data_IF_370517115871
#
_entry.id   IF_370517115871
#
_cell.length_a   1.000
_cell.length_b   1.000
_cell.length_c   1.000
_cell.angle_alpha   90.00
_cell.angle_beta   90.00
_cell.angle_gamma   90.00
#
_symmetry.space_group_name_H-M   'P 1'
#
loop_
_entity.id
_entity.type
_entity.pdbx_description
1 polymer ?
#
# COMPACT_ATOMS: atom_id res chain seq x y z
N UNK A 1 -29.00 -0.84 26.11
CA UNK A 1 -28.80 -0.95 25.44
C UNK A 1 -27.16 0.24 24.65
N UNK A 2 -25.98 -0.41 24.90
CA UNK A 2 -24.74 0.32 24.42
C UNK A 2 -24.85 0.55 23.32
N UNK A 3 -25.08 1.44 22.22
CA UNK A 3 -24.81 1.77 21.00
C UNK A 3 -23.24 1.57 21.06
N UNK A 4 -22.63 0.59 20.36
CA UNK A 4 -21.42 0.57 20.36
C UNK A 4 -20.92 1.83 19.45
N UNK A 5 -20.44 3.20 19.42
CA UNK A 5 -20.23 4.03 18.76
C UNK A 5 -18.88 3.43 17.54
N UNK A 6 -19.36 3.33 16.21
CA UNK A 6 -18.41 2.73 15.50
C UNK A 6 -17.79 3.62 15.34
N UNK A 7 -16.06 3.18 15.75
CA UNK A 7 -15.21 3.91 15.77
C UNK A 7 -14.86 4.46 14.46
N UNK A 8 -14.40 6.12 14.15
CA UNK A 8 -14.08 6.47 12.88
C UNK A 8 -13.38 5.95 12.33
N UNK A 9 -12.37 5.80 11.20
CA UNK A 9 -11.50 5.43 10.40
C UNK A 9 -10.62 6.74 10.57
N UNK A 10 -9.59 6.00 11.17
CA UNK A 10 -8.19 7.27 11.67
C UNK A 10 -7.92 7.87 10.33
N UNK A 11 -8.32 9.02 10.41
CA UNK A 11 -8.11 10.04 8.77
C UNK A 11 -6.69 9.40 7.74
N UNK A 12 -5.77 9.73 9.02
CA UNK A 12 -4.64 9.25 8.03
C UNK A 12 -4.28 7.40 7.86
N UNK A 13 -5.18 6.72 7.88
CA UNK A 13 -5.62 5.61 7.48
C UNK A 13 -6.25 5.52 6.11
N UNK A 14 -7.38 6.39 6.27
CA UNK A 14 -7.91 6.93 4.75
C UNK A 14 -6.98 7.58 3.81
N UNK A 15 -6.24 8.40 3.86
CA UNK A 15 -4.90 8.92 3.36
C UNK A 15 -4.09 7.79 2.75
N UNK A 16 -3.70 6.94 3.76
CA UNK A 16 -2.93 6.24 2.86
C UNK A 16 -3.79 5.28 1.77
N UNK A 17 -5.40 5.00 2.18
CA UNK A 17 -5.87 3.80 1.11
C UNK A 17 -5.84 4.74 0.56
N UNK A 18 -6.17 5.96 0.27
CA UNK A 18 -6.92 7.33 -0.82
C UNK A 18 -5.17 7.32 -1.76
N UNK A 19 -3.78 7.55 -1.41
CA UNK A 19 -2.82 7.33 -2.23
C UNK A 19 -2.52 6.28 -2.62
N UNK A 20 -3.00 4.77 -2.16
CA UNK A 20 -2.85 3.55 -2.48
C UNK A 20 -3.67 3.06 -3.81
N UNK A 21 -4.92 3.73 -3.40
CA UNK A 21 -5.89 2.73 -4.26
C UNK A 21 -6.23 3.81 -5.84
N UNK A 22 -6.25 5.27 -5.07
CA UNK A 22 -6.87 6.52 -6.30
C UNK A 22 -5.11 6.72 -6.86
N UNK A 23 -4.45 7.07 -5.94
CA UNK A 23 -3.11 7.94 -6.77
C UNK A 23 -2.10 7.19 -7.79
N UNK A 24 -2.33 5.71 -6.58
CA UNK A 24 -0.86 4.36 -6.73
C UNK A 24 0.41 5.86 -6.76
N UNK A 25 0.12 6.05 -5.42
CA UNK A 25 1.79 6.71 -5.44
C UNK A 25 1.61 6.11 -3.69
N UNK A 26 2.56 5.34 -3.91
CA UNK A 26 3.18 4.65 -2.98
C UNK A 26 4.12 5.06 -2.28
N UNK A 27 4.83 6.26 -2.39
CA UNK A 27 5.81 6.71 -1.48
C UNK A 27 4.88 7.66 -0.59
N UNK A 28 4.14 8.75 -0.97
CA UNK A 28 2.40 9.39 -0.09
C UNK A 28 1.95 8.09 1.11
N UNK A 29 1.90 6.80 0.31
CA UNK A 29 1.68 5.93 1.56
C UNK A 29 2.79 5.39 2.65
N UNK A 30 4.15 5.70 2.27
CA UNK A 30 5.11 5.02 3.46
C UNK A 30 4.49 6.53 4.17
N UNK A 31 4.28 7.58 3.61
CA UNK A 31 4.28 9.06 4.56
C UNK A 31 3.19 8.75 5.78
N UNK A 32 1.89 8.83 5.24
CA UNK A 32 0.89 8.67 5.90
C UNK A 32 0.65 7.30 7.00
N UNK A 33 1.41 5.70 6.27
CA UNK A 33 1.64 4.65 7.32
C UNK A 33 2.37 5.51 8.36
N UNK A 34 3.58 5.67 8.05
CA UNK A 34 4.71 5.74 9.39
C UNK A 34 4.31 6.50 10.42
N UNK A 35 3.88 8.30 9.70
CA UNK A 35 3.38 8.74 10.63
C UNK A 35 2.08 8.29 11.68
N UNK A 36 1.05 7.15 11.25
CA UNK A 36 0.37 6.94 11.88
C UNK A 36 0.65 5.99 12.92
N UNK A 37 1.61 4.91 12.25
CA UNK A 37 2.64 3.94 12.73
C UNK A 37 3.55 4.35 14.02
N UNK A 38 4.30 5.40 13.78
CA UNK A 38 4.79 6.29 15.31
C UNK A 38 3.85 6.82 16.08
N UNK A 39 2.62 7.10 15.96
CA UNK A 39 1.70 7.99 17.07
C UNK A 39 0.92 6.83 17.21
N UNK A 40 0.66 5.55 16.86
CA UNK A 40 -0.45 4.34 16.86
C UNK A 40 0.49 2.95 18.40
N UNK A 41 1.82 3.65 18.97
CA UNK A 41 2.74 2.52 19.50
C UNK A 41 3.23 1.61 18.42
N UNK A 42 2.99 1.92 17.15
CA UNK A 42 3.47 1.09 16.31
C UNK A 42 3.33 -0.63 15.84
N UNK A 43 1.84 -0.42 15.83
CA UNK A 43 1.62 -1.58 15.83
C UNK A 43 2.19 -3.03 14.20
N UNK A 44 1.99 -3.73 14.65
CA UNK A 44 2.44 -4.78 13.15
C UNK A 44 2.26 -4.77 12.53
N UNK A 45 0.85 -4.66 12.21
CA UNK A 45 -0.28 -4.37 10.95
C UNK A 45 0.04 -3.38 10.03
N UNK A 46 0.15 -2.11 10.68
CA UNK A 46 0.82 -1.26 10.04
C UNK A 46 2.07 -1.17 9.53
N UNK A 47 2.89 -1.71 10.24
CA UNK A 47 4.21 -2.04 9.89
C UNK A 47 4.40 -3.37 8.47
N UNK A 48 3.63 -4.01 8.74
CA UNK A 48 2.89 -4.58 7.06
C UNK A 48 2.40 -4.07 6.10
N UNK A 49 1.37 -3.26 6.29
CA UNK A 49 0.71 -2.29 4.97
C UNK A 49 2.15 -1.15 4.43
N UNK A 50 2.78 -0.68 5.11
CA UNK A 50 3.46 0.47 4.73
C UNK A 50 5.15 -0.40 4.07
N UNK A 51 5.25 -1.84 4.35
CA UNK A 51 6.14 -2.53 3.43
C UNK A 51 5.71 -2.93 2.17
N UNK A 52 4.17 -3.10 2.46
CA UNK A 52 3.25 -3.58 1.26
C UNK A 52 3.73 -2.49 -0.25
N UNK A 53 3.37 -0.88 0.34
CA UNK A 53 3.77 -0.16 -0.43
C UNK A 53 5.00 0.22 -0.85
N UNK A 54 6.13 -0.10 0.30
CA UNK A 54 7.22 0.26 -0.25
C UNK A 54 7.66 -0.87 -1.27
N UNK A 55 6.98 -2.34 -0.80
CA UNK A 55 7.70 -3.19 -1.34
C UNK A 55 7.31 -3.04 -3.37
N UNK A 56 6.06 -2.21 -3.95
CA UNK A 56 5.42 -2.01 -4.72
C UNK A 56 5.99 -0.64 -5.66
N UNK A 57 6.44 0.04 -4.48
CA UNK A 57 7.03 1.44 -4.94
C UNK A 57 8.56 0.86 -5.49
N UNK A 58 9.18 -0.08 -5.00
CA UNK A 58 10.56 -0.56 -5.54
C UNK A 58 10.45 -1.45 -6.24
N UNK A 59 9.42 -1.97 -6.47
CA UNK A 59 9.08 -2.75 -8.22
C UNK A 59 8.66 -1.99 -9.13
N UNK A 60 8.14 -0.89 -8.93
CA UNK A 60 7.81 -0.49 -10.21
C UNK A 60 9.01 0.56 -10.63
N UNK A 61 9.68 0.97 -9.52
CA UNK A 61 10.79 1.69 -10.08
C UNK A 61 12.03 0.89 -10.39
N UNK A 62 11.96 -0.38 -10.52
CA UNK A 62 12.60 -1.30 -11.31
C UNK A 62 13.81 -2.24 -9.93
N UNK A 63 13.77 -1.47 -8.63
CA UNK A 63 14.89 -2.47 -7.52
C UNK A 63 13.41 -3.47 -7.61
N UNK A 64 13.82 -4.61 -8.09
CA UNK A 64 12.95 -5.73 -7.63
C UNK A 64 13.57 -6.40 -6.26
N UNK A 65 14.87 -6.76 -6.10
CA UNK A 65 15.45 -6.87 -5.56
C UNK A 65 15.17 -6.30 -3.77
N UNK A 66 14.69 -5.20 -3.82
CA UNK A 66 14.19 -4.23 -2.80
C UNK A 66 12.63 -4.42 -2.47
N UNK A 67 12.11 -4.38 -3.85
CA UNK A 67 10.43 -4.44 -3.61
C UNK A 67 10.34 -6.26 -2.70
N UNK A 68 10.78 -7.70 -3.85
CA UNK A 68 10.88 -8.77 -3.23
C UNK A 68 11.27 -8.94 -1.31
N UNK A 69 12.07 -8.63 -1.32
CA UNK A 69 12.66 -7.98 0.03
C UNK A 69 11.80 -7.29 1.11
N UNK A 70 11.31 -6.67 0.94
CA UNK A 70 10.02 -5.80 1.70
C UNK A 70 9.13 -6.35 1.85
N UNK A 71 9.01 -7.37 0.61
CA UNK A 71 6.99 -8.20 0.64
C UNK A 71 7.50 -9.29 1.93
N UNK A 72 8.60 -10.01 1.25
CA UNK A 72 8.85 -10.87 2.81
C UNK A 72 8.62 -10.68 4.21
N UNK A 73 8.74 -9.58 4.28
CA UNK A 73 8.93 -9.22 6.01
C UNK A 73 7.61 -8.94 5.37
N UNK A 74 7.26 -7.98 5.05
CA UNK A 74 5.79 -7.25 5.33
C UNK A 74 4.30 -8.49 5.08
N UNK A 75 4.54 -9.27 4.47
CA UNK A 75 3.53 -10.19 4.12
C UNK A 75 3.77 -10.98 5.41
N UNK A 76 4.76 -11.07 6.52
CA UNK A 76 5.04 -12.07 7.52
C UNK A 76 3.67 -11.43 8.88
N UNK A 77 4.49 -10.12 8.55
CA UNK A 77 3.46 -9.02 9.79
C UNK A 77 2.49 -8.83 9.50
N UNK A 78 1.84 -9.00 8.01
CA UNK A 78 0.16 -9.39 7.35
C UNK A 78 -0.38 -10.34 8.09
N UNK A 79 0.48 -11.84 7.24
CA UNK A 79 -0.18 -12.96 8.30
C UNK A 79 -0.60 -12.75 9.91
N UNK A 80 0.93 -12.27 10.73
CA UNK A 80 0.42 -12.09 11.99
C UNK A 80 -0.61 -11.42 12.80
N UNK A 81 -0.94 -10.80 11.66
CA UNK A 81 -2.08 -10.00 12.06
C UNK A 81 -3.41 -10.26 11.98
N UNK A 82 -3.35 -11.25 11.20
CA UNK A 82 -4.82 -11.66 10.75
C UNK A 82 -5.15 -11.45 9.67
N UNK A 83 -6.98 -11.39 9.36
CA UNK A 83 -7.24 -11.45 7.79
C UNK A 83 -7.63 -10.25 7.81
N UNK A 84 -8.22 -9.68 8.70
CA UNK A 84 -9.00 -8.30 8.45
C UNK A 84 -8.48 -6.93 9.99
N UNK A 85 -8.17 -5.86 8.98
CA UNK A 85 -7.42 -4.92 9.95
C UNK A 85 -8.42 -3.39 9.83
N UNK A 86 -9.47 -2.49 10.77
CA UNK A 86 -9.93 -1.25 10.12
C UNK A 86 -10.87 -1.87 9.33
N UNK A 87 -11.19 -2.86 9.01
CA UNK A 87 -12.52 -3.19 7.23
C UNK A 87 -11.33 -3.58 6.45
N UNK A 88 -10.32 -3.15 6.16
CA UNK A 88 -9.33 -3.85 5.16
C UNK A 88 -8.92 -5.16 5.26
N UNK A 89 -9.25 -5.63 3.84
CA UNK A 89 -9.00 -7.31 3.66
C UNK A 89 -7.23 -7.42 3.42
N UNK A 90 -6.71 -8.05 4.73
CA UNK A 90 -5.57 -8.33 4.40
C UNK A 90 -5.22 -9.65 3.22
N UNK A 91 -5.89 -10.26 3.91
CA UNK A 91 -5.87 -11.44 2.68
C UNK A 91 -5.61 -11.45 1.02
N UNK A 92 -6.65 -10.50 1.03
CA UNK A 92 -6.74 -10.00 -0.64
C UNK A 92 -5.54 -9.65 -0.87
N UNK A 93 -5.24 -8.46 -0.08
CA UNK A 93 -4.10 -7.65 -0.36
C UNK A 93 -2.69 -8.87 -0.96
N UNK A 94 -2.38 -9.56 0.54
CA UNK A 94 -1.75 -10.58 0.51
C UNK A 94 -1.30 -11.35 -0.96
N UNK A 95 -2.56 -11.79 -1.62
CA UNK A 95 -2.91 -12.66 -2.40
C UNK A 95 -2.44 -11.60 -4.09
N UNK A 96 -3.03 -10.76 -3.80
CA UNK A 96 -2.61 -10.25 -5.19
C UNK A 96 -1.09 -9.39 -4.65
N UNK A 97 -0.71 -9.28 -4.14
CA UNK A 97 1.09 -8.97 -4.27
C UNK A 97 2.10 -10.44 -4.60
N UNK A 98 1.13 -11.02 -3.89
CA UNK A 98 1.66 -12.82 -3.80
C UNK A 98 1.88 -13.07 -5.73
N UNK A 99 0.71 -12.80 -6.27
CA UNK A 99 0.08 -12.82 -7.63
C UNK A 99 1.31 -11.94 -8.33
N UNK A 100 1.06 -10.42 -8.00
CA UNK A 100 2.40 -9.49 -8.86
C UNK A 100 3.79 -10.71 -8.85
N UNK A 101 4.43 -11.06 -7.90
CA UNK A 101 5.64 -11.35 -7.58
C UNK A 101 5.65 -12.51 -8.60
N UNK A 102 4.73 -13.43 -8.60
CA UNK A 102 4.19 -14.87 -9.81
C UNK A 102 4.83 -14.39 -11.42
N UNK A 103 4.37 -13.58 -11.32
CA UNK A 103 4.36 -12.69 -12.86
C UNK A 103 5.65 -11.83 -12.88
N UNK A 104 6.69 -11.54 -12.14
CA UNK A 104 7.91 -11.30 -12.12
C UNK A 104 8.89 -12.20 -12.16
N UNK A 105 9.51 -12.68 -13.00
CA UNK A 105 10.89 -13.28 -13.46
C UNK A 105 11.64 -13.83 -12.06
N UNK A 106 11.72 -15.23 -11.39
CA UNK A 106 12.56 -15.07 -10.31
C UNK A 106 13.14 -14.83 -10.17
N UNK A 107 14.36 -15.24 -11.29
CA UNK A 107 16.04 -14.50 -11.26
C UNK A 107 16.01 -12.80 -10.89
N UNK A 108 15.16 -12.09 -11.13
CA UNK A 108 15.26 -10.72 -11.17
C UNK A 108 14.47 -10.24 -10.00
N UNK A 109 14.50 -11.58 -8.83
CA UNK A 109 14.45 -10.93 -7.17
C UNK A 109 16.00 -10.86 -6.71
N UNK A 110 16.89 -11.03 -7.71
CA UNK A 110 18.04 -10.96 -6.98
C UNK A 110 18.91 -9.56 -7.31
N UNK A 111 18.12 -8.60 -8.66
CA UNK A 111 18.58 -7.92 -9.53
C UNK A 111 17.73 -6.58 -9.06
N UNK A 112 18.58 -5.60 -10.17
CA UNK A 112 17.67 -4.20 -10.63
C UNK A 112 17.50 -4.28 -12.12
N UNK A 113 16.15 -3.73 -12.44
CA UNK A 113 15.74 -3.42 -13.52
C UNK A 113 15.71 -2.16 -14.13
N UNK A 114 16.04 -1.85 -15.31
CA UNK A 114 14.93 -0.72 -15.34
C UNK A 114 13.40 -0.46 -15.07
N UNK A 115 12.59 0.69 -14.64
CA UNK A 115 11.47 0.57 -14.77
C UNK A 115 10.93 0.42 -16.11
N UNK A 116 11.34 0.72 -17.36
CA UNK A 116 10.36 0.30 -18.65
C UNK A 116 10.56 -1.43 -18.38
N UNK A 117 11.55 -2.22 -18.27
CA UNK A 117 11.32 -4.04 -18.06
C UNK A 117 10.81 -4.18 -17.49
N UNK A 118 9.95 -3.97 -16.08
CA UNK A 118 9.32 -4.14 -15.01
C UNK A 118 7.81 -3.77 -15.96
N UNK A 119 7.36 -2.35 -16.50
CA UNK A 119 6.20 -2.03 -16.86
C UNK A 119 5.65 -3.00 -18.08
N UNK A 120 7.25 -3.68 -18.56
CA UNK A 120 7.12 -4.10 -20.14
C UNK A 120 5.91 -5.74 -19.35
N UNK A 121 6.04 -6.30 -18.04
CA UNK A 121 5.59 -7.42 -17.64
C UNK A 121 3.88 -7.34 -17.30
N UNK A 122 3.23 -6.22 -17.84
CA UNK A 122 2.09 -5.80 -17.70
C UNK A 122 1.16 -6.32 -15.73
N UNK A 123 2.30 -6.23 -15.30
CA UNK A 123 1.92 -6.72 -14.05
C UNK A 123 0.35 -6.79 -13.36
N UNK A 124 -0.19 -7.15 -12.34
CA UNK A 124 -1.41 -7.35 -11.95
C UNK A 124 -1.94 -6.03 -11.37
N UNK A 125 -2.47 -5.09 -10.93
CA UNK A 125 -2.66 -4.32 -10.46
C UNK A 125 -3.45 -4.71 -8.85
N UNK A 126 -2.89 -4.31 -8.00
CA UNK A 126 -2.76 -4.10 -6.80
C UNK A 126 -4.01 -3.01 -5.60
N UNK A 127 -4.77 -3.85 -5.67
CA UNK A 127 -5.90 -2.20 -5.09
C UNK A 127 -6.27 -3.35 -3.51
N UNK A 128 -6.49 -2.27 -2.48
CA UNK A 128 -6.53 -2.71 -1.57
C UNK A 128 -8.17 -2.67 -1.04
N UNK A 129 -8.70 -4.05 -0.68
CA UNK A 129 -10.22 -3.92 -0.73
C UNK A 129 -10.59 -3.58 1.01
N UNK A 130 -11.89 -3.76 0.92
CA UNK A 130 -12.50 -3.57 2.28
C UNK A 130 -13.61 -4.62 2.58
N UNK A 131 -14.04 -4.94 3.98
CA UNK A 131 -14.68 -5.95 3.98
C UNK A 131 -16.49 -5.58 3.80
N UNK A 132 -16.43 -4.22 3.69
CA UNK A 132 -17.98 -3.32 4.20
C UNK A 132 -18.02 -3.08 2.52
N UNK A 133 -19.54 -2.51 2.14
CA UNK A 133 -20.05 -2.01 0.65
C UNK A 133 -19.77 -0.55 1.49
N UNK A 134 -18.93 0.02 1.85
CA UNK A 134 -18.78 1.58 1.93
C UNK A 134 -17.88 1.67 1.77
N UNK A 135 -16.76 0.83 2.24
CA UNK A 135 -15.43 1.27 2.24
C UNK A 135 -14.45 1.88 1.01
N UNK A 136 -15.06 1.39 -0.23
CA UNK A 136 -14.62 2.65 -1.67
C UNK A 136 -15.13 3.91 -1.33
N UNK A 137 -16.33 3.86 -0.78
CA UNK A 137 -16.76 5.75 -0.24
C UNK A 137 -16.29 6.51 0.44
N UNK A 138 -15.34 5.45 1.45
CA UNK A 138 -14.79 5.93 2.52
C UNK A 138 -13.39 6.34 1.81
N UNK A 139 -12.84 5.75 1.42
CA UNK A 139 -11.52 5.87 0.62
C UNK A 139 -11.32 7.18 -0.12
N UNK A 140 -12.64 6.99 -1.21
CA UNK A 140 -12.62 8.40 -1.58
C UNK A 140 -12.58 9.71 -0.76
N UNK A 141 -13.12 9.92 0.04
CA UNK A 141 -13.28 10.90 1.38
C UNK A 141 -11.99 11.23 1.93
N UNK A 142 -11.23 10.23 1.76
CA UNK A 142 -10.01 10.53 2.47
C UNK A 142 -8.85 10.96 1.81
N UNK A 143 -9.30 12.05 0.51
CA UNK A 143 -8.41 13.01 -0.40
C UNK A 143 -7.78 14.02 1.30
N UNK A 144 -6.89 13.61 1.06
CA UNK A 144 -5.56 14.71 1.62
C UNK A 144 -5.55 16.24 1.45
N UNK A 145 -5.98 16.97 2.39
CA UNK A 145 -6.20 18.65 2.75
C UNK A 145 -4.95 19.17 1.91
N UNK A 146 -3.91 18.90 2.00
CA UNK A 146 -2.60 19.23 1.40
C UNK A 146 -1.56 18.42 1.09
N UNK A 147 -1.57 17.30 0.11
CA UNK A 147 0.19 16.93 -0.05
C UNK A 147 1.02 18.19 -0.71
N UNK A 148 1.84 19.37 0.12
CA UNK A 148 2.19 19.74 -0.89
C UNK A 148 3.35 18.83 -0.76
N UNK A 149 3.55 17.96 -1.63
CA UNK A 149 4.82 17.28 -2.07
C UNK A 149 5.04 18.32 -3.14
N UNK A 150 6.87 18.52 -2.83
CA UNK A 150 7.43 18.93 -4.11
C UNK A 150 7.64 18.51 -5.11
N UNK A 151 7.20 17.08 -5.10
CA UNK A 151 7.58 16.33 -6.85
C UNK A 151 6.56 16.06 -7.51
N UNK A 152 5.14 16.71 -7.20
CA UNK A 152 4.42 16.85 -8.23
C UNK A 152 3.74 18.12 -9.23
N UNK A 153 4.83 18.91 -9.01
CA UNK A 153 5.15 19.96 -10.22
C UNK A 153 5.44 19.93 -11.29
N UNK A 154 6.00 18.62 -11.56
CA UNK A 154 6.40 18.59 -13.10
C UNK A 154 5.94 17.47 -14.24
N UNK A 155 4.62 18.22 -14.02
CA UNK A 155 4.11 17.54 -15.28
C UNK A 155 2.68 18.81 -15.92
N UNK A 156 3.31 19.41 -16.09
CA UNK A 156 2.07 20.80 -16.93
C UNK A 156 3.00 21.77 -17.72
N UNK A 157 3.95 20.78 -18.52
CA UNK A 157 4.33 21.96 -19.94
C UNK A 157 4.67 20.50 -20.88
N UNK A 158 3.68 20.81 -21.09
CA UNK A 158 3.61 20.42 -23.28
C UNK A 158 2.45 20.66 -23.26
#
# INVERSE_FOLDING_TARGET
MCRGEAKAVEPRLLSFLYAFNVQKDYFECHEYGESLWLDSGRPVVLKGLIQAAVCLYHLYNGNVRGGWRMWQAGRQYLMDAGSIYEGIDMENLRQQIDKVFQHVPAEWRFETKSPQQVQALNLPQVKIQGTQPDFELKVQQGKPICSNNPYTEQSEEN
#
